data_IF_325062517291
#
_entry.id   IF_325062517291
#
_cell.length_a   1.000
_cell.length_b   1.000
_cell.length_c   1.000
_cell.angle_alpha   90.00
_cell.angle_beta   90.00
_cell.angle_gamma   90.00
#
_symmetry.space_group_name_H-M   'P 1'
#
loop_
_entity.id
_entity.type
_entity.pdbx_description
1 polymer ?
#
# COMPACT_ATOMS: atom_id res chain seq x y z
N UNK A 1 23.48 -10.02 11.78
CA UNK A 1 24.94 -9.74 13.31
C UNK A 1 26.04 -10.40 12.60
N UNK A 2 25.81 -11.85 11.89
CA UNK A 2 27.53 -12.14 11.87
C UNK A 2 28.04 -11.22 10.37
N UNK A 3 27.70 -11.32 9.40
CA UNK A 3 27.76 -10.42 8.44
C UNK A 3 28.60 -8.75 8.93
N UNK A 4 27.88 -8.25 9.78
CA UNK A 4 28.19 -7.09 10.36
C UNK A 4 29.04 -7.14 11.19
N UNK A 5 29.81 -8.70 11.63
CA UNK A 5 30.94 -8.48 12.83
C UNK A 5 32.28 -8.70 12.01
N UNK A 6 31.67 -9.57 10.79
CA UNK A 6 32.85 -9.96 9.75
C UNK A 6 33.46 -9.11 8.55
N UNK A 7 34.77 -8.61 9.62
CA UNK A 7 35.90 -7.83 9.11
C UNK A 7 35.95 -7.32 7.55
N UNK A 8 35.63 -8.24 6.56
CA UNK A 8 36.19 -8.73 4.76
C UNK A 8 34.65 -8.22 4.33
N UNK A 9 33.58 -8.29 4.88
CA UNK A 9 32.43 -7.28 4.63
C UNK A 9 32.28 -5.94 4.91
N UNK A 10 32.18 -5.32 3.87
CA UNK A 10 31.89 -3.84 3.64
C UNK A 10 30.65 -3.37 3.96
N UNK A 11 30.14 -3.83 2.64
CA UNK A 11 28.56 -3.25 1.70
C UNK A 11 27.60 -4.90 1.61
N UNK A 12 26.36 -4.67 2.48
CA UNK A 12 25.27 -6.20 2.58
C UNK A 12 24.36 -5.32 1.52
N UNK A 13 24.16 -6.24 0.58
CA UNK A 13 22.80 -6.10 -0.04
C UNK A 13 21.35 -6.90 1.02
N UNK A 14 20.86 -6.31 1.34
CA UNK A 14 19.52 -7.03 1.70
C UNK A 14 17.99 -6.73 0.91
N UNK A 15 17.55 -7.89 0.22
CA UNK A 15 16.74 -7.93 -0.70
C UNK A 15 15.81 -8.52 -0.41
N UNK A 16 14.11 -8.60 -1.30
CA UNK A 16 13.21 -8.55 -0.90
C UNK A 16 11.80 -8.69 -1.74
N UNK A 17 11.02 -9.29 -1.50
CA UNK A 17 9.58 -8.22 -1.66
C UNK A 17 9.21 -7.63 -1.22
N UNK A 18 8.39 -6.44 -1.78
CA UNK A 18 7.94 -5.69 -1.44
C UNK A 18 7.07 -5.70 -0.14
N UNK A 19 7.24 -4.96 0.98
CA UNK A 19 6.32 -5.08 2.01
C UNK A 19 6.74 -6.40 3.29
N UNK A 20 7.57 -7.25 2.59
CA UNK A 20 8.36 -8.43 3.66
C UNK A 20 9.11 -7.84 4.91
N UNK A 21 9.00 -6.67 5.11
CA UNK A 21 9.56 -6.13 6.52
C UNK A 21 11.01 -5.69 6.16
N UNK A 22 11.83 -5.66 4.99
CA UNK A 22 12.89 -4.89 4.83
C UNK A 22 13.12 -3.59 6.31
N UNK A 23 12.63 -2.87 5.68
CA UNK A 23 13.12 -1.67 6.35
C UNK A 23 12.25 -1.72 8.24
N UNK A 24 11.31 -2.45 8.10
CA UNK A 24 11.18 -3.09 9.48
C UNK A 24 12.50 -3.64 10.36
N UNK A 25 12.91 -4.70 9.92
CA UNK A 25 13.93 -5.50 9.79
C UNK A 25 15.27 -4.45 10.08
N UNK A 26 15.75 -3.36 9.35
CA UNK A 26 16.84 -2.27 9.48
C UNK A 26 16.35 -1.17 10.70
N UNK A 27 15.11 -1.24 11.01
CA UNK A 27 14.92 -0.03 12.41
C UNK A 27 15.23 -1.07 13.20
N UNK A 28 14.98 -2.85 13.26
CA UNK A 28 14.61 -2.96 14.28
C UNK A 28 16.64 -3.85 14.49
N UNK A 29 17.91 -4.20 13.78
CA UNK A 29 18.85 -3.72 13.64
C UNK A 29 19.39 -2.92 13.84
N UNK A 30 19.23 -1.69 13.47
CA UNK A 30 19.83 -0.62 14.02
C UNK A 30 19.10 0.06 15.51
N UNK A 31 18.29 -0.72 16.35
CA UNK A 31 18.03 -0.59 17.30
C UNK A 31 18.88 -1.37 17.86
N UNK A 32 18.97 -2.50 17.70
CA UNK A 32 19.95 -3.77 18.49
C UNK A 32 20.94 -3.22 18.67
N UNK A 33 21.86 -2.80 17.39
CA UNK A 33 23.11 -2.63 17.15
C UNK A 33 23.53 -1.78 18.11
N UNK A 34 22.31 -0.49 18.50
CA UNK A 34 23.07 0.15 19.18
C UNK A 34 23.35 -0.41 20.98
N UNK A 35 21.93 -1.02 21.03
CA UNK A 35 21.57 -1.87 22.53
C UNK A 35 22.97 -2.65 23.05
N UNK A 36 23.29 -3.39 21.74
CA UNK A 36 25.12 -4.63 22.10
C UNK A 36 26.11 -3.39 21.72
N UNK A 37 26.14 -1.94 21.80
CA UNK A 37 26.79 -1.35 21.15
C UNK A 37 28.20 -1.63 20.46
N UNK A 38 27.76 -2.19 19.21
CA UNK A 38 28.57 -2.93 18.21
C UNK A 38 29.32 -1.55 17.21
N UNK A 39 27.97 -1.08 16.79
CA UNK A 39 28.81 0.28 16.35
C UNK A 39 28.07 1.55 17.38
N UNK A 40 29.20 2.61 17.01
CA UNK A 40 28.71 3.88 18.04
C UNK A 40 27.57 4.51 16.97
N UNK A 41 27.42 5.02 15.40
CA UNK A 41 26.63 5.55 14.99
C UNK A 41 25.93 4.73 14.17
N UNK A 42 24.30 5.23 13.80
CA UNK A 42 23.62 4.59 12.93
C UNK A 42 23.49 5.34 12.20
N UNK A 43 23.87 5.47 10.78
CA UNK A 43 22.88 6.73 9.84
C UNK A 43 22.04 5.53 9.17
N UNK A 44 20.90 5.65 9.46
CA UNK A 44 19.58 5.52 7.98
C UNK A 44 19.10 6.48 7.02
N UNK A 45 18.82 6.45 6.56
CA UNK A 45 18.63 7.56 5.09
C UNK A 45 17.62 6.32 3.88
N UNK A 46 16.48 6.82 3.55
CA UNK A 46 15.64 6.45 3.25
C UNK A 46 16.00 7.06 1.29
N UNK A 47 16.36 6.52 0.11
CA UNK A 47 16.44 6.62 -0.99
C UNK A 47 15.10 6.80 -2.29
N UNK A 48 15.43 8.05 -2.64
CA UNK A 48 13.65 7.82 -3.19
C UNK A 48 13.71 7.18 -4.76
N UNK A 49 12.95 7.09 -5.29
CA UNK A 49 12.99 6.35 -6.48
C UNK A 49 13.54 6.99 -7.74
N UNK A 50 13.69 8.64 -7.91
CA UNK A 50 15.01 9.17 -8.69
C UNK A 50 15.87 9.79 -7.32
N UNK A 51 16.88 9.48 -7.29
CA UNK A 51 17.49 9.69 -6.36
C UNK A 51 18.13 11.72 -6.52
N UNK A 52 18.13 12.59 -5.76
CA UNK A 52 18.61 13.65 -5.37
C UNK A 52 20.09 13.14 -4.48
N UNK A 53 21.07 13.62 -4.86
CA UNK A 53 22.49 13.31 -4.22
C UNK A 53 22.31 14.58 -3.30
N UNK A 54 22.06 15.59 -3.53
CA UNK A 54 22.25 16.92 -2.64
C UNK A 54 21.29 16.38 -1.03
N UNK A 55 20.04 16.47 -1.56
CA UNK A 55 19.35 15.56 -0.14
C UNK A 55 19.80 14.25 0.29
N UNK A 56 20.56 13.34 -0.33
CA UNK A 56 21.09 11.96 0.17
C UNK A 56 22.48 12.76 1.22
N UNK A 57 22.92 13.84 1.03
CA UNK A 57 24.18 14.09 1.25
C UNK A 57 23.48 14.80 2.51
N UNK A 58 22.83 15.54 2.98
CA UNK A 58 22.24 16.49 3.58
C UNK A 58 21.75 15.48 4.50
N UNK A 59 21.00 14.23 4.61
CA UNK A 59 20.41 13.53 5.15
C UNK A 59 21.32 12.48 5.89
N UNK A 60 22.35 12.39 5.17
CA UNK A 60 23.59 11.42 5.94
C UNK A 60 24.19 12.57 6.92
N UNK A 61 24.40 13.72 6.47
CA UNK A 61 25.06 14.34 7.26
C UNK A 61 24.76 14.62 8.55
N UNK A 62 23.31 15.17 8.57
CA UNK A 62 22.60 15.41 9.98
C UNK A 62 22.25 14.22 10.79
N UNK A 63 22.24 12.74 9.91
CA UNK A 63 22.19 11.50 10.96
C UNK A 63 23.73 11.44 11.67
N UNK A 64 24.86 11.90 10.80
CA UNK A 64 26.30 11.90 11.57
C UNK A 64 26.02 13.01 12.17
N UNK A 65 25.70 14.17 12.77
CA UNK A 65 25.53 15.03 13.48
C UNK A 65 26.73 16.05 12.74
N UNK A 66 26.55 16.30 11.41
CA UNK A 66 27.29 17.21 10.79
C UNK A 66 26.48 18.20 10.07
N UNK A 67 26.62 18.95 9.52
CA UNK A 67 26.02 20.15 8.61
C UNK A 67 26.75 20.43 7.48
N UNK A 68 26.10 19.88 5.88
CA UNK A 68 26.87 20.40 4.94
C UNK A 68 26.12 22.12 4.50
N UNK A 69 27.10 22.96 3.94
CA UNK A 69 26.78 24.06 3.62
C UNK A 69 25.98 24.01 1.85
N UNK A 70 24.94 24.46 2.03
CA UNK A 70 24.23 24.37 0.78
C UNK A 70 24.56 24.94 -0.67
N UNK A 71 25.66 26.00 -0.47
CA UNK A 71 26.46 26.78 -1.43
C UNK A 71 27.64 25.82 -1.87
N UNK A 72 27.80 24.70 -1.12
CA UNK A 72 28.79 23.64 -1.41
C UNK A 72 28.48 23.18 -2.50
N UNK A 73 29.48 22.69 -3.57
CA UNK A 73 29.21 21.66 -4.81
C UNK A 73 29.19 20.09 -3.94
N UNK A 74 28.34 19.40 -5.07
CA UNK A 74 28.27 18.11 -4.78
C UNK A 74 29.56 17.24 -4.21
N UNK A 75 30.66 17.55 -5.31
CA UNK A 75 31.90 17.25 -4.64
C UNK A 75 32.80 17.36 -3.60
N UNK A 76 32.37 19.02 -3.53
CA UNK A 76 32.90 19.24 -1.91
C UNK A 76 32.17 18.75 -0.37
N UNK A 77 30.99 18.28 -0.87
CA UNK A 77 30.25 17.72 0.19
C UNK A 77 30.54 16.44 -0.15
N UNK A 78 30.13 15.55 -1.12
CA UNK A 78 30.73 14.46 -0.59
C UNK A 78 32.34 14.04 -0.54
N UNK A 79 33.31 14.72 -0.50
CA UNK A 79 34.55 14.98 0.42
C UNK A 79 34.39 15.21 2.33
N UNK A 80 33.87 16.10 2.37
CA UNK A 80 33.68 16.27 3.86
C UNK A 80 32.35 14.60 4.44
N UNK A 81 31.66 14.55 3.69
CA UNK A 81 31.44 12.94 4.03
C UNK A 81 32.70 12.22 4.46
N UNK A 82 33.33 11.91 3.10
CA UNK A 82 34.23 11.28 3.49
C UNK A 82 34.82 11.40 4.17
N UNK A 83 35.82 12.48 4.77
CA UNK A 83 36.83 12.88 5.78
C UNK A 83 35.62 12.27 7.24
N UNK A 84 34.83 12.63 7.33
CA UNK A 84 33.78 12.26 8.44
C UNK A 84 33.89 11.06 8.94
N UNK A 85 33.35 10.12 7.73
CA UNK A 85 33.42 8.60 8.00
C UNK A 85 35.43 7.84 8.54
N UNK A 86 36.22 8.78 8.02
CA UNK A 86 37.58 7.94 7.87
C UNK A 86 38.26 8.86 9.03
N UNK A 87 38.13 10.00 9.60
CA UNK A 87 38.62 11.00 10.66
C UNK A 87 38.43 10.17 12.49
N UNK A 88 36.82 9.47 12.54
CA UNK A 88 36.92 9.19 13.40
C UNK A 88 37.92 7.71 13.89
N UNK A 89 38.82 8.10 14.69
CA UNK A 89 39.45 6.76 15.26
C UNK A 89 38.58 5.93 16.34
N UNK A 90 38.77 5.08 16.19
CA UNK A 90 38.26 4.19 17.08
C UNK A 90 36.13 3.70 16.64
N UNK A 91 35.81 4.42 16.09
CA UNK A 91 34.56 4.98 16.11
C UNK A 91 33.70 4.25 14.76
N UNK A 92 32.96 3.22 14.79
CA UNK A 92 32.04 2.21 14.14
C UNK A 92 31.07 2.85 13.62
N UNK A 93 30.76 3.13 12.41
CA UNK A 93 29.23 3.49 11.88
C UNK A 93 28.82 2.39 11.12
N UNK A 94 27.25 2.20 11.25
CA UNK A 94 26.44 1.52 10.41
C UNK A 94 26.07 2.30 9.43
N UNK A 95 25.95 2.16 8.39
CA UNK A 95 25.59 3.04 6.90
C UNK A 95 23.88 2.51 6.55
N UNK A 96 22.83 2.41 6.91
CA UNK A 96 21.66 2.12 5.80
C UNK A 96 21.24 2.83 5.03
N UNK A 97 21.63 2.38 3.82
CA UNK A 97 20.32 2.87 2.57
C UNK A 97 18.98 2.04 2.02
N UNK A 98 17.83 2.43 2.60
CA UNK A 98 16.61 2.07 2.74
C UNK A 98 16.03 2.00 0.99
N UNK A 99 15.17 1.21 0.81
CA UNK A 99 14.91 1.54 -0.34
C UNK A 99 15.14 1.90 -2.26
N UNK A 100 16.35 1.26 -1.94
CA UNK A 100 16.66 1.59 -3.28
C UNK A 100 16.13 0.84 -4.50
N UNK A 101 15.93 1.44 -5.73
CA UNK A 101 14.79 1.60 -7.19
C UNK A 101 16.20 1.15 -7.68
N UNK A 102 17.00 1.86 -7.85
CA UNK A 102 18.45 1.60 -8.89
C UNK A 102 19.59 1.61 -8.10
N UNK A 103 21.19 1.76 -9.00
CA UNK A 103 22.16 1.91 -9.00
C UNK A 103 22.73 3.28 -8.20
N UNK A 104 23.07 3.76 -7.36
CA UNK A 104 23.57 4.99 -6.65
C UNK A 104 25.23 4.87 -6.71
N UNK A 105 25.45 5.74 -7.18
CA UNK A 105 27.17 5.95 -7.37
C UNK A 105 27.52 6.56 -5.81
N UNK A 106 28.18 5.70 -5.06
CA UNK A 106 27.90 6.06 -3.67
C UNK A 106 29.82 6.95 -3.59
N UNK A 107 30.86 6.97 -4.27
CA UNK A 107 31.53 7.81 -4.59
C UNK A 107 31.06 9.65 -4.24
N UNK A 108 30.35 9.61 -5.54
CA UNK A 108 29.70 10.84 -5.77
C UNK A 108 28.59 11.27 -4.03
N UNK A 109 28.34 10.50 -3.72
CA UNK A 109 27.38 10.59 -2.27
C UNK A 109 28.55 11.00 -1.03
N UNK A 110 29.86 10.34 -1.24
CA UNK A 110 30.78 10.36 -0.53
C UNK A 110 31.23 9.51 0.59
N UNK A 111 30.34 8.39 0.28
CA UNK A 111 30.30 6.83 1.17
C UNK A 111 31.04 5.70 0.20
N UNK A 112 32.67 5.60 -0.05
CA UNK A 112 33.34 4.56 -0.98
C UNK A 112 32.61 3.51 0.12
N UNK A 113 32.40 2.15 -1.18
CA UNK A 113 32.14 0.91 -0.94
C UNK A 113 32.99 0.26 -0.04
N UNK A 114 34.51 0.85 0.28
CA UNK A 114 35.46 0.18 0.86
C UNK A 114 35.74 0.75 1.84
N UNK A 115 35.67 0.58 3.22
CA UNK A 115 36.14 1.60 4.48
C UNK A 115 37.66 0.68 4.32
N UNK A 116 38.81 2.01 4.24
CA UNK A 116 40.25 1.55 4.55
C UNK A 116 40.43 1.17 6.08
N UNK A 117 39.68 1.70 7.26
CA UNK A 117 40.10 1.39 8.26
C UNK A 117 39.03 0.17 8.65
N UNK A 118 38.01 -0.14 8.33
CA UNK A 118 36.86 -0.83 8.74
C UNK A 118 36.19 0.25 9.87
N UNK A 119 36.14 1.20 9.43
CA UNK A 119 35.60 2.18 10.43
C UNK A 119 33.96 2.47 10.21
N UNK A 120 33.30 1.76 9.28
CA UNK A 120 31.95 2.30 8.70
C UNK A 120 31.63 0.13 7.46
N UNK A 121 30.34 -0.06 8.10
CA UNK A 121 29.46 -1.02 7.09
C UNK A 121 28.47 -0.19 6.56
N UNK A 122 28.04 -0.54 5.59
CA UNK A 122 26.93 -0.38 4.78
C UNK A 122 25.84 -1.84 4.27
N UNK A 123 25.03 -1.56 4.81
CA UNK A 123 23.88 -2.15 4.19
C UNK A 123 22.85 -0.91 2.94
N UNK A 124 22.26 -1.82 2.10
CA UNK A 124 21.53 -1.53 1.21
C UNK A 124 20.46 -2.15 1.24
N UNK A 125 18.92 -1.65 1.20
CA UNK A 125 17.45 -2.82 0.79
C UNK A 125 17.27 -2.52 -0.03
N UNK A 126 16.82 -3.53 -1.37
CA UNK A 126 16.27 -2.79 -2.23
C UNK A 126 15.19 -4.32 -2.39
N UNK A 127 14.32 -4.17 -3.24
CA UNK A 127 13.31 -5.08 -4.01
C UNK A 127 14.00 -6.26 -4.94
N UNK A 128 14.91 -5.65 -6.02
CA UNK A 128 15.54 -6.16 -7.32
C UNK A 128 16.55 -6.58 -6.45
N UNK A 129 17.34 -7.93 -6.69
CA UNK A 129 18.52 -8.31 -6.74
C UNK A 129 19.28 -8.16 -7.36
N UNK A 130 19.31 -7.56 -8.65
CA UNK A 130 20.24 -7.01 -9.60
C UNK A 130 20.32 -5.96 -8.93
N UNK A 131 19.58 -4.99 -8.32
CA UNK A 131 20.36 -3.41 -7.55
C UNK A 131 21.61 -3.67 -6.81
N UNK A 132 21.53 -5.30 -6.02
CA UNK A 132 22.80 -5.54 -5.12
C UNK A 132 24.23 -5.91 -5.80
N UNK A 133 23.92 -6.91 -6.77
CA UNK A 133 25.18 -7.14 -8.12
C UNK A 133 25.55 -5.65 -8.45
N UNK A 134 24.79 -4.52 -8.48
CA UNK A 134 25.47 -3.21 -9.66
C UNK A 134 25.94 -2.88 -8.28
N UNK A 135 25.21 -2.80 -7.74
CA UNK A 135 25.85 -1.61 -6.05
C UNK A 135 27.57 -2.57 -5.72
N UNK A 136 27.39 -3.59 -6.42
CA UNK A 136 28.62 -4.42 -6.30
C UNK A 136 29.07 -5.21 -4.24
N UNK A 137 28.32 -5.32 -3.69
CA UNK A 137 27.71 -5.78 -2.69
C UNK A 137 28.68 -7.05 -2.20
N UNK A 138 29.67 -7.10 -0.68
CA UNK A 138 29.82 -7.75 -0.84
C UNK A 138 29.65 -9.60 -0.10
N UNK A 139 28.14 -9.21 0.49
CA UNK A 139 27.26 -10.66 0.61
C UNK A 139 25.75 -9.44 0.64
N UNK A 140 25.05 -10.71 -0.61
CA UNK A 140 23.86 -10.79 -0.74
C UNK A 140 22.79 -11.18 0.47
N UNK A 141 21.74 -11.07 1.04
CA UNK A 141 20.87 -11.76 2.06
C UNK A 141 19.83 -11.53 1.21
N UNK A 142 18.94 -12.45 1.16
CA UNK A 142 17.44 -12.66 0.61
C UNK A 142 16.61 -12.81 2.38
N UNK A 143 15.64 -11.95 1.98
CA UNK A 143 14.75 -11.25 3.49
C UNK A 143 14.02 -13.02 3.20
N UNK A 144 13.89 -13.65 4.33
CA UNK A 144 13.13 -14.94 4.40
C UNK A 144 11.75 -14.73 4.79
N UNK A 145 10.63 -15.57 3.99
CA UNK A 145 9.72 -15.47 4.52
C UNK A 145 9.77 -16.13 5.57
N UNK A 146 8.62 -15.64 6.46
CA UNK A 146 8.44 -16.03 7.47
C UNK A 146 7.80 -17.70 7.63
N UNK A 147 8.30 -18.36 8.96
CA UNK A 147 7.91 -19.70 8.79
C UNK A 147 6.44 -19.89 9.57
N UNK A 148 5.40 -20.57 9.23
CA UNK A 148 4.16 -20.67 9.95
C UNK A 148 3.80 -20.20 10.94
N UNK A 149 4.75 -21.14 12.00
CA UNK A 149 5.04 -20.21 13.44
C UNK A 149 5.21 -19.04 14.03
N UNK A 150 5.98 -18.43 13.05
CA UNK A 150 6.37 -17.22 13.24
C UNK A 150 5.66 -15.94 12.29
N UNK A 151 5.12 -16.55 11.09
CA UNK A 151 3.66 -15.80 10.88
C UNK A 151 2.31 -15.54 11.74
N UNK A 152 2.16 -16.93 12.62
CA UNK A 152 1.09 -17.14 13.24
C UNK A 152 1.15 -16.02 14.68
N UNK A 153 2.68 -16.19 14.99
CA UNK A 153 2.94 -15.46 16.52
C UNK A 153 2.53 -13.92 15.94
N UNK A 154 3.35 -13.54 14.78
CA UNK A 154 2.61 -12.08 14.19
C UNK A 154 1.61 -11.58 14.05
N UNK A 155 0.76 -12.49 13.57
CA UNK A 155 -0.59 -12.30 13.42
C UNK A 155 -1.62 -12.24 14.62
N UNK A 156 -1.04 -13.02 15.26
CA UNK A 156 -1.75 -13.19 17.03
C UNK A 156 -1.24 -11.76 17.60
N UNK A 157 -0.18 -11.04 17.86
CA UNK A 157 0.33 -9.51 18.37
C UNK A 157 -0.25 -9.02 17.43
N UNK A 158 -0.27 -8.38 16.13
CA UNK A 158 -1.50 -7.36 15.32
C UNK A 158 -3.17 -7.82 15.66
N UNK A 159 -3.59 -9.26 16.08
CA UNK A 159 -4.99 -9.23 16.39
C UNK A 159 -5.29 -9.55 17.92
N UNK A 160 -4.31 -9.93 18.69
CA UNK A 160 -4.76 -9.88 19.65
C UNK A 160 -5.26 -11.24 20.50
N UNK A 161 -5.48 -11.87 21.83
CA UNK A 161 -5.77 -13.07 22.16
C UNK A 161 -6.89 -13.28 21.79
N UNK A 162 -7.98 -12.77 21.23
CA UNK A 162 -9.44 -13.06 20.68
C UNK A 162 -9.19 -14.25 19.29
N UNK A 163 -7.78 -14.90 19.18
CA UNK A 163 -7.88 -15.64 17.89
C UNK A 163 -7.03 -17.07 18.70
N UNK A 164 -7.08 -17.01 20.11
CA UNK A 164 -6.88 -17.99 20.61
C UNK A 164 -8.28 -18.73 21.39
N UNK A 165 -9.24 -18.37 21.11
CA UNK A 165 -10.52 -19.06 21.25
C UNK A 165 -10.70 -20.31 20.16
N UNK A 166 -11.26 -21.34 20.84
CA UNK A 166 -10.86 -22.85 20.03
C UNK A 166 -11.75 -22.80 18.55
N UNK A 167 -12.54 -21.85 18.39
CA UNK A 167 -12.84 -21.25 16.96
C UNK A 167 -12.57 -20.61 15.76
N UNK A 168 -11.86 -19.51 16.38
CA UNK A 168 -11.16 -18.89 15.94
C UNK A 168 -9.66 -19.28 15.87
N UNK A 169 -8.95 -19.97 16.62
CA UNK A 169 -7.75 -20.15 16.75
C UNK A 169 -7.44 -21.45 15.15
N UNK A 170 -8.26 -21.96 14.81
CA UNK A 170 -8.17 -23.07 13.52
C UNK A 170 -8.34 -22.43 12.32
N UNK A 171 -8.83 -21.35 12.49
CA UNK A 171 -9.43 -20.59 11.27
C UNK A 171 -8.26 -19.72 10.78
N UNK A 172 -7.65 -18.92 11.99
CA UNK A 172 -6.75 -18.02 11.83
C UNK A 172 -5.35 -19.05 11.80
N UNK A 173 -5.50 -20.31 11.81
CA UNK A 173 -3.99 -20.65 11.70
C UNK A 173 -4.25 -21.57 9.79
N UNK A 174 -5.45 -21.48 9.23
CA UNK A 174 -5.56 -21.50 8.46
C UNK A 174 -5.31 -20.14 7.24
N UNK A 175 -5.46 -19.01 8.07
CA UNK A 175 -5.23 -17.72 7.59
C UNK A 175 -3.62 -17.77 6.90
N UNK A 176 -3.06 -17.98 8.27
CA UNK A 176 -1.40 -18.09 8.18
C UNK A 176 -0.60 -19.26 7.59
N UNK A 177 -0.98 -19.91 7.17
CA UNK A 177 -0.37 -20.95 6.49
C UNK A 177 -0.78 -20.67 4.79
N UNK A 178 -2.18 -19.77 4.55
CA UNK A 178 -1.84 -19.89 3.09
C UNK A 178 -1.49 -18.49 3.09
N UNK A 179 -0.58 -17.32 4.10
CA UNK A 179 -0.14 -16.18 3.97
C UNK A 179 1.26 -16.45 3.70
N UNK A 180 1.75 -18.12 4.40
CA UNK A 180 2.68 -18.36 4.41
C UNK A 180 3.56 -19.37 2.93
N UNK A 181 2.81 -20.01 2.94
CA UNK A 181 2.54 -20.52 1.52
C UNK A 181 3.03 -20.61 0.12
N UNK A 182 2.32 -19.11 0.20
CA UNK A 182 2.76 -18.04 -1.44
C UNK A 182 4.00 -17.53 -1.42
N UNK A 183 5.15 -18.06 -2.32
CA UNK A 183 6.33 -17.33 -2.65
C UNK A 183 5.93 -16.07 -3.60
N UNK A 184 5.72 -15.37 -3.09
CA UNK A 184 4.88 -14.64 -4.28
C UNK A 184 4.93 -12.79 -3.13
N UNK A 185 5.11 -11.84 -3.71
CA UNK A 185 6.23 -10.58 -4.07
C UNK A 185 5.45 -9.01 -3.23
N UNK A 186 4.60 -9.50 -2.56
CA UNK A 186 3.49 -8.13 -1.69
C UNK A 186 3.14 -8.44 -0.71
N UNK A 187 3.49 -7.47 0.50
CA UNK A 187 2.64 -7.52 1.81
C UNK A 187 1.70 -6.44 1.12
N UNK A 188 1.03 -6.40 0.52
CA UNK A 188 -0.65 -6.61 0.49
C UNK A 188 -1.45 -6.94 1.68
N UNK A 189 -3.02 -7.34 2.11
CA UNK A 189 -3.22 -8.03 2.75
C UNK A 189 -3.41 -8.96 1.45
N UNK A 190 -3.11 -10.38 1.53
CA UNK A 190 -2.63 -11.06 0.46
C UNK A 190 -4.15 -11.92 0.37
N UNK A 191 -4.34 -11.83 -0.84
CA UNK A 191 -6.10 -12.05 -1.32
C UNK A 191 -6.82 -13.35 -0.30
N UNK A 192 -5.46 -14.47 -0.11
CA UNK A 192 -6.12 -15.15 0.87
C UNK A 192 -6.22 -14.85 2.48
N UNK A 193 -5.54 -14.31 2.76
CA UNK A 193 -6.26 -13.45 4.28
C UNK A 193 -7.39 -13.07 4.25
N UNK A 194 -7.71 -12.50 3.31
CA UNK A 194 -9.16 -11.94 2.82
C UNK A 194 -10.08 -12.99 2.64
N UNK A 195 -9.36 -14.26 1.93
CA UNK A 195 -10.37 -15.53 1.77
C UNK A 195 -10.49 -15.94 2.80
N UNK A 196 -9.80 -15.83 4.06
CA UNK A 196 -10.21 -16.52 5.47
C UNK A 196 -10.73 -16.33 6.25
N UNK A 197 -10.71 -14.60 6.26
CA UNK A 197 -11.29 -13.85 7.08
C UNK A 197 -12.82 -13.82 6.17
N UNK A 198 -13.19 -14.07 4.96
CA UNK A 198 -14.58 -14.50 3.95
C UNK A 198 -14.49 -15.51 4.81
N UNK A 199 -13.85 -16.81 5.18
CA UNK A 199 -14.77 -18.29 5.58
C UNK A 199 -14.72 -17.95 7.19
N UNK A 200 -14.21 -17.02 7.79
CA UNK A 200 -14.60 -16.76 8.85
C UNK A 200 -16.24 -16.18 9.22
N UNK A 201 -16.49 -15.80 8.08
CA UNK A 201 -17.49 -14.94 7.78
C UNK A 201 -18.90 -16.16 7.30
N UNK A 202 -18.29 -17.28 6.39
CA UNK A 202 -19.17 -18.24 6.40
C UNK A 202 -19.35 -19.30 7.32
N UNK A 203 -18.83 -19.92 8.22
CA UNK A 203 -18.63 -20.41 9.64
C UNK A 203 -19.44 -20.51 10.55
N UNK A 204 -20.41 -18.86 10.46
CA UNK A 204 -21.21 -18.06 11.06
C UNK A 204 -22.34 -18.15 10.69
N UNK A 205 -23.46 -18.97 10.99
CA UNK A 205 -24.96 -18.94 10.54
C UNK A 205 -25.26 -17.48 10.47
N UNK A 206 -24.96 -16.41 11.17
CA UNK A 206 -25.30 -15.06 11.52
C UNK A 206 -24.74 -14.39 10.21
N UNK A 207 -23.71 -14.98 10.01
CA UNK A 207 -22.54 -14.25 8.45
C UNK A 207 -23.08 -14.94 7.31
N UNK A 208 -23.40 -16.15 6.76
CA UNK A 208 -23.89 -17.26 6.27
C UNK A 208 -24.87 -16.12 5.34
N UNK A 209 -25.89 -15.28 5.70
CA UNK A 209 -26.79 -14.44 4.43
C UNK A 209 -26.34 -13.59 4.30
N UNK A 210 -24.56 -12.98 4.57
CA UNK A 210 -24.24 -11.53 4.11
C UNK A 210 -22.88 -11.46 3.21
N UNK A 211 -22.04 -12.35 2.54
CA UNK A 211 -21.29 -12.23 1.86
C UNK A 211 -21.24 -13.36 0.49
N UNK A 212 -21.20 -13.12 -0.67
CA UNK A 212 -20.79 -13.54 -2.08
C UNK A 212 -19.26 -12.90 -2.31
N UNK A 213 -18.29 -13.78 -2.12
CA UNK A 213 -16.90 -13.71 -3.38
C UNK A 213 -16.34 -14.49 -3.49
N UNK A 214 -15.66 -14.44 -4.55
CA UNK A 214 -14.90 -15.39 -5.22
C UNK A 214 -13.92 -14.65 -6.52
N UNK A 215 -12.39 -15.10 -6.05
CA UNK A 215 -11.54 -14.57 -7.43
C UNK A 215 -11.85 -15.42 -8.54
N UNK A 216 -12.35 -16.29 -8.61
CA UNK A 216 -12.48 -16.60 -10.03
C UNK A 216 -13.90 -17.52 -10.16
N UNK A 217 -14.90 -16.23 -10.26
CA UNK A 217 -16.11 -16.29 -10.59
C UNK A 217 -16.23 -15.93 -11.99
N UNK A 218 -16.89 -16.98 -12.58
CA UNK A 218 -16.74 -16.92 -14.53
C UNK A 218 -18.22 -16.15 -14.25
N UNK A 219 -19.01 -16.38 -13.26
CA UNK A 219 -20.77 -15.80 -13.82
C UNK A 219 -20.75 -14.85 -12.42
N UNK A 220 -22.16 -14.26 -13.41
CA UNK A 220 -22.87 -13.42 -11.79
C UNK A 220 -23.48 -14.84 -10.75
N UNK A 221 -23.64 -14.28 -9.70
CA UNK A 221 -24.37 -15.03 -8.66
C UNK A 221 -25.81 -14.88 -8.89
N UNK A 222 -26.38 -16.04 -8.19
CA UNK A 222 -27.91 -16.08 -8.21
C UNK A 222 -28.90 -15.84 -6.93
N UNK A 223 -29.67 -15.59 -7.04
CA UNK A 223 -30.24 -15.59 -5.44
C UNK A 223 -30.23 -14.36 -4.55
N UNK A 224 -29.90 -13.63 -4.91
CA UNK A 224 -29.52 -12.24 -4.38
C UNK A 224 -30.65 -11.62 -3.29
N UNK A 225 -31.84 -11.79 -2.86
CA UNK A 225 -32.76 -11.14 -2.76
C UNK A 225 -32.88 -11.15 -1.01
N UNK A 226 -31.92 -11.76 -0.33
CA UNK A 226 -31.68 -11.85 0.83
C UNK A 226 -30.53 -11.10 1.59
N UNK A 227 -29.33 -11.12 0.39
CA UNK A 227 -28.16 -10.62 0.74
C UNK A 227 -27.61 -9.17 0.73
N UNK A 228 -26.94 -8.91 1.81
CA UNK A 228 -26.59 -7.88 3.04
C UNK A 228 -25.72 -7.53 2.04
N UNK A 229 -24.44 -7.96 2.02
CA UNK A 229 -23.23 -7.23 1.10
C UNK A 229 -22.72 -8.17 0.29
N UNK A 230 -22.28 -8.17 -1.30
CA UNK A 230 -21.65 -8.59 -2.16
C UNK A 230 -20.49 -8.06 -2.63
N UNK A 231 -19.24 -9.23 -2.83
CA UNK A 231 -17.92 -8.91 -3.19
C UNK A 231 -17.70 -9.38 -3.99
N UNK A 232 -17.41 -9.18 -5.14
CA UNK A 232 -16.53 -9.65 -6.46
C UNK A 232 -15.68 -8.85 -7.03
N UNK A 233 -14.70 -8.72 -5.57
CA UNK A 233 -13.31 -7.72 -5.83
C UNK A 233 -12.75 -9.06 -6.95
N UNK A 234 -11.51 -8.07 -7.88
CA UNK A 234 -10.78 -9.20 -8.74
C UNK A 234 -11.52 -10.63 -9.12
N UNK A 235 -13.14 -10.60 -9.59
CA UNK A 235 -13.23 -11.76 -10.07
C UNK A 235 -12.70 -11.48 -11.49
N UNK A 236 -12.92 -12.82 -12.37
CA UNK A 236 -12.51 -13.17 -13.69
C UNK A 236 -14.15 -12.96 -14.61
N UNK A 237 -15.19 -11.93 -13.81
CA UNK A 237 -16.36 -11.88 -14.46
C UNK A 237 -16.10 -11.69 -16.17
N UNK A 238 -16.67 -12.84 -16.75
CA UNK A 238 -16.91 -12.42 -18.21
C UNK A 238 -18.35 -11.46 -18.71
N UNK A 239 -17.78 -11.41 -20.08
CA UNK A 239 -18.75 -9.71 -20.37
C UNK A 239 -20.20 -9.50 -20.47
N UNK A 240 -20.74 -10.56 -19.89
CA UNK A 240 -21.65 -10.69 -19.39
C UNK A 240 -22.83 -10.10 -18.20
N UNK A 241 -22.75 -9.11 -17.81
CA UNK A 241 -23.16 -8.55 -16.78
C UNK A 241 -24.63 -8.67 -16.83
N UNK A 242 -25.75 -9.22 -15.81
CA UNK A 242 -27.35 -9.13 -15.66
C UNK A 242 -27.00 -7.45 -16.45
N UNK A 243 -28.24 -7.42 -16.63
CA UNK A 243 -28.96 -6.38 -17.07
C UNK A 243 -29.28 -5.53 -15.66
N UNK A 244 -29.96 -6.47 -15.60
CA UNK A 244 -30.70 -5.88 -13.74
C UNK A 244 -30.24 -7.01 -12.44
N UNK A 245 -29.75 -6.83 -11.23
CA UNK A 245 -29.66 -7.46 -10.20
C UNK A 245 -30.63 -7.10 -9.04
N UNK A 246 -31.46 -8.31 -8.75
CA UNK A 246 -32.48 -8.49 -7.56
C UNK A 246 -31.69 -8.72 -6.76
N UNK A 247 -31.41 -7.70 -5.88
CA UNK A 247 -30.95 -7.03 -4.90
C UNK A 247 -30.60 -6.22 -3.46
N UNK A 248 -32.75 -6.20 -3.47
CA UNK A 248 -32.92 -5.69 -2.59
C UNK A 248 -32.75 -4.81 -0.95
N UNK A 249 -32.27 -5.84 -0.67
CA UNK A 249 -31.99 -6.09 0.91
C UNK A 249 -29.63 -5.42 0.75
N UNK A 250 -29.61 -5.50 -0.22
CA UNK A 250 -28.42 -5.34 -0.53
C UNK A 250 -27.68 -3.68 0.37
N UNK A 251 -26.52 -4.03 0.89
CA UNK A 251 -25.93 -2.82 1.79
C UNK A 251 -24.80 -2.20 1.40
N UNK A 252 -24.04 -3.20 0.87
CA UNK A 252 -22.68 -3.18 0.42
C UNK A 252 -22.23 -4.36 -0.94
N UNK A 253 -21.64 -3.13 -1.55
CA UNK A 253 -21.52 -3.62 -2.95
C UNK A 253 -19.88 -3.66 -3.21
N UNK A 254 -19.26 -4.53 -3.89
CA UNK A 254 -18.11 -4.35 -4.01
C UNK A 254 -17.58 -4.97 -5.48
N UNK A 255 -16.92 -4.31 -6.24
CA UNK A 255 -16.63 -4.51 -7.72
C UNK A 255 -15.46 -4.22 -8.12
N UNK A 256 -14.63 -3.96 -6.97
CA UNK A 256 -13.30 -3.49 -7.43
C UNK A 256 -12.37 -4.22 -8.12
N UNK A 257 -11.46 -4.09 -8.99
CA UNK A 257 -10.58 -4.78 -9.97
C UNK A 257 -10.99 -5.51 -10.28
N UNK A 258 -12.62 -5.46 -11.11
CA UNK A 258 -12.97 -6.04 -12.27
C UNK A 258 -12.64 -5.29 -13.54
N UNK A 259 -11.83 -5.73 -13.82
CA UNK A 259 -11.46 -4.87 -15.23
C UNK A 259 -11.26 -5.87 -16.60
N UNK A 260 -12.53 -6.46 -16.85
CA UNK A 260 -13.10 -7.03 -18.18
C UNK A 260 -14.37 -6.71 -18.49
N UNK A 261 -14.95 -5.43 -17.93
CA UNK A 261 -16.18 -5.04 -18.46
C UNK A 261 -15.59 -3.87 -18.54
N UNK A 262 -16.07 -2.46 -19.59
CA UNK A 262 -15.98 -1.57 -19.50
C UNK A 262 -16.96 -0.31 -19.24
N UNK A 263 -18.22 -1.00 -19.18
CA UNK A 263 -19.39 -0.27 -18.99
C UNK A 263 -20.21 -1.25 -17.88
N UNK A 264 -20.94 -0.60 -17.23
CA UNK A 264 -22.20 -1.38 -16.43
C UNK A 264 -23.37 -0.79 -17.29
N UNK A 265 -24.13 -2.02 -17.05
CA UNK A 265 -25.91 -1.53 -17.50
C UNK A 265 -26.32 -0.49 -16.84
N UNK A 266 -26.91 -0.32 -18.01
CA UNK A 266 -28.24 1.31 -17.51
C UNK A 266 -28.68 0.99 -15.96
N UNK A 267 -29.93 -0.17 -16.05
CA UNK A 267 -30.64 -0.65 -15.00
C UNK A 267 -29.70 -1.48 -13.95
N UNK A 268 -28.85 -1.66 -13.83
CA UNK A 268 -28.16 -2.19 -13.01
C UNK A 268 -27.81 -2.18 -11.48
N UNK A 269 -27.92 -1.08 -11.14
CA UNK A 269 -28.51 -0.96 -9.79
C UNK A 269 -29.75 -0.40 -9.15
N UNK A 270 -31.13 -0.73 -10.00
CA UNK A 270 -32.20 -0.32 -9.89
C UNK A 270 -33.09 -0.92 -8.68
N UNK A 271 -32.80 -1.86 -8.44
CA UNK A 271 -33.33 -2.88 -7.29
C UNK A 271 -32.78 -2.70 -5.90
N UNK A 272 -31.37 -1.99 -5.63
CA UNK A 272 -30.30 -1.82 -4.74
C UNK A 272 -30.64 -0.76 -4.28
N UNK A 273 -32.00 -0.41 -3.43
CA UNK A 273 -32.26 1.16 -2.95
C UNK A 273 -31.85 1.23 -1.60
N UNK A 274 -31.35 0.25 -0.83
CA UNK A 274 -30.73 -0.21 0.57
C UNK A 274 -29.36 0.12 0.45
N UNK A 275 -28.70 0.42 -0.62
CA UNK A 275 -26.84 0.34 -0.92
C UNK A 275 -26.49 1.64 0.11
N UNK A 276 -25.69 1.28 1.03
CA UNK A 276 -24.94 2.14 1.43
C UNK A 276 -23.54 2.24 1.10
N UNK A 277 -23.16 1.61 0.70
CA UNK A 277 -21.29 1.37 0.24
C UNK A 277 -20.91 0.51 -1.12
N UNK A 278 -20.96 1.37 -2.17
CA UNK A 278 -19.95 0.97 -3.40
C UNK A 278 -18.78 1.33 -3.63
N UNK A 279 -17.56 0.17 -3.79
CA UNK A 279 -16.92 0.38 -4.76
C UNK A 279 -16.52 -0.22 -6.04
N UNK A 280 -15.97 0.50 -7.06
CA UNK A 280 -15.77 0.29 -8.09
C UNK A 280 -14.58 0.68 -8.67
N UNK A 281 -13.92 0.79 -7.62
CA UNK A 281 -12.32 1.08 -7.68
C UNK A 281 -11.21 0.09 -8.82
N UNK A 282 -10.99 0.53 -9.25
CA UNK A 282 -9.85 -0.41 -10.69
C UNK A 282 -10.49 -0.96 -11.25
N UNK A 283 -11.55 -0.52 -11.59
CA UNK A 283 -11.98 -1.25 -12.84
C UNK A 283 -11.96 0.03 -13.98
N UNK A 284 -12.77 -0.55 -15.45
CA UNK A 284 -12.37 0.49 -16.77
C UNK A 284 -13.44 0.51 -17.10
N UNK A 285 -14.51 1.46 -16.17
CA UNK A 285 -15.42 2.05 -16.78
C UNK A 285 -15.25 3.08 -17.03
N UNK A 286 -16.06 3.54 -18.28
CA UNK A 286 -15.81 5.00 -18.98
C UNK A 286 -16.87 6.04 -18.26
N UNK A 287 -18.06 5.12 -18.11
CA UNK A 287 -19.25 6.34 -16.99
C UNK A 287 -19.93 5.57 -16.20
N UNK A 288 -20.46 6.16 -14.97
CA UNK A 288 -21.29 5.58 -14.50
C UNK A 288 -23.01 5.38 -14.69
N UNK A 289 -23.34 4.12 -14.78
CA UNK A 289 -24.72 4.12 -15.35
C UNK A 289 -25.94 5.01 -14.64
N UNK A 290 -26.99 5.32 -15.23
CA UNK A 290 -27.82 6.26 -14.56
C UNK A 290 -28.74 5.54 -13.46
N UNK A 291 -28.72 3.99 -13.36
CA UNK A 291 -29.70 3.83 -12.09
C UNK A 291 -28.83 3.70 -10.81
N UNK A 292 -27.33 4.32 -10.85
CA UNK A 292 -26.59 5.01 -9.20
C UNK A 292 -27.49 5.73 -9.16
N UNK A 293 -28.16 7.10 -9.94
CA UNK A 293 -29.10 8.41 -8.66
C UNK A 293 -30.52 7.66 -8.10
N UNK A 294 -30.20 5.96 -8.37
CA UNK A 294 -31.68 5.35 -7.23
C UNK A 294 -30.84 4.92 -6.16
N UNK A 295 -29.52 4.83 -6.15
CA UNK A 295 -29.20 4.62 -4.65
C UNK A 295 -29.08 5.20 -3.61
N UNK A 296 -30.41 5.88 -3.33
CA UNK A 296 -31.08 7.06 -2.52
C UNK A 296 -30.36 6.60 -0.66
N UNK A 297 -30.01 5.57 -0.74
CA UNK A 297 -28.81 5.63 0.65
C UNK A 297 -27.75 5.47 0.50
N UNK A 298 -26.67 5.69 -0.74
CA UNK A 298 -25.57 5.42 -0.46
C UNK A 298 -24.78 6.42 0.26
N UNK A 299 -23.49 6.24 0.67
CA UNK A 299 -22.90 7.22 1.75
C UNK A 299 -21.95 7.13 1.40
N UNK A 300 -20.89 5.88 0.73
CA UNK A 300 -19.60 5.49 0.49
C UNK A 300 -19.70 5.43 -1.32
N UNK A 301 -19.22 6.01 -1.75
CA UNK A 301 -18.30 5.78 -3.34
C UNK A 301 -16.92 5.99 -3.68
N UNK A 302 -16.56 4.52 -4.08
CA UNK A 302 -15.24 4.62 -3.97
C UNK A 302 -14.96 4.45 -5.64
N UNK A 303 -14.17 5.39 -6.48
CA UNK A 303 -13.94 5.03 -7.90
C UNK A 303 -12.58 5.15 -7.83
N UNK A 304 -11.78 4.69 -7.06
CA UNK A 304 -9.81 4.74 -7.28
C UNK A 304 -9.34 4.58 -8.05
N UNK A 305 -8.63 4.65 -8.86
CA UNK A 305 -7.74 4.44 -10.25
C UNK A 305 -8.82 3.86 -10.97
N UNK A 306 -9.37 4.46 -11.67
CA UNK A 306 -10.73 4.09 -12.28
C UNK A 306 -10.23 5.36 -13.53
N UNK A 307 -8.80 4.84 -14.57
CA UNK A 307 -8.29 5.77 -15.14
C UNK A 307 -9.35 6.82 -16.76
N UNK A 308 -10.42 5.52 -17.06
CA UNK A 308 -11.32 5.75 -18.14
C UNK A 308 -12.44 5.98 -17.62
N UNK A 309 -12.56 6.48 -16.35
CA UNK A 309 -13.55 7.13 -15.90
C UNK A 309 -14.22 8.97 -16.09
N UNK A 310 -14.38 8.91 -16.99
CA UNK A 310 -15.19 10.61 -17.16
C UNK A 310 -15.99 11.16 -16.58
N UNK A 311 -17.71 10.55 -16.51
CA UNK A 311 -18.13 10.73 -16.42
C UNK A 311 -19.38 10.39 -15.18
N UNK A 312 -19.20 11.30 -14.02
CA UNK A 312 -19.94 11.16 -12.85
C UNK A 312 -20.95 11.76 -12.79
N UNK A 313 -21.66 11.82 -13.54
CA UNK A 313 -23.34 13.40 -13.10
C UNK A 313 -24.06 12.04 -12.39
N UNK A 314 -24.51 11.16 -12.66
CA UNK A 314 -25.46 10.56 -11.58
C UNK A 314 -25.03 10.87 -9.92
N UNK A 315 -24.28 10.74 -9.46
CA UNK A 315 -23.73 11.28 -8.05
C UNK A 315 -24.46 12.60 -7.33
N UNK A 316 -24.78 13.81 -8.49
CA UNK A 316 -25.30 15.18 -8.01
C UNK A 316 -26.59 14.43 -7.25
N UNK A 317 -27.30 13.32 -7.95
CA UNK A 317 -28.69 12.85 -7.06
C UNK A 317 -28.22 12.20 -5.79
N UNK A 318 -27.01 12.27 -5.07
CA UNK A 318 -27.17 11.09 -4.06
C UNK A 318 -26.83 11.89 -3.21
N UNK A 319 -27.85 12.66 -2.65
CA UNK A 319 -28.46 13.46 -1.32
C UNK A 319 -27.73 13.36 0.17
N UNK A 320 -27.67 11.76 0.07
CA UNK A 320 -26.94 11.18 1.77
C UNK A 320 -25.28 10.66 1.58
N UNK A 321 -25.01 10.89 0.07
CA UNK A 321 -23.93 10.93 0.08
C UNK A 321 -22.71 11.43 1.37
N UNK A 322 -22.01 10.88 1.83
CA UNK A 322 -21.03 11.49 2.88
C UNK A 322 -19.40 11.66 2.79
N UNK A 323 -18.70 10.41 2.05
CA UNK A 323 -17.50 10.08 1.25
C UNK A 323 -17.71 9.78 -0.36
N UNK A 324 -17.03 10.52 -1.02
CA UNK A 324 -16.20 10.45 -2.67
C UNK A 324 -15.14 10.56 -2.66
N UNK A 325 -14.66 9.47 -3.50
CA UNK A 325 -13.41 8.71 -3.31
C UNK A 325 -12.70 8.71 -4.83
N UNK A 326 -12.25 9.72 -5.32
CA UNK A 326 -12.30 9.59 -6.74
C UNK A 326 -10.59 9.95 -7.74
N UNK A 327 -9.53 9.27 -5.72
CA UNK A 327 -8.14 9.49 -6.11
C UNK A 327 -7.37 8.95 -7.65
N UNK A 328 -7.10 9.63 -8.19
CA UNK A 328 -6.07 8.72 -9.34
C UNK A 328 -6.86 8.04 -10.28
N UNK A 329 -8.72 8.73 -10.65
CA UNK A 329 -9.74 8.39 -11.64
C UNK A 329 -9.15 9.45 -12.91
N UNK A 330 -9.85 9.14 -13.54
CA UNK A 330 -9.85 10.08 -14.71
C UNK A 330 -11.20 11.57 -15.03
N UNK A 331 -11.64 11.41 -14.06
CA UNK A 331 -12.06 12.14 -13.69
C UNK A 331 -11.91 14.00 -13.66
N UNK A 332 -12.18 14.70 -14.79
CA UNK A 332 -11.44 15.81 -15.41
C UNK A 332 -12.00 16.98 -14.41
N UNK A 333 -13.76 16.90 -14.42
CA UNK A 333 -14.73 17.69 -13.89
C UNK A 333 -15.80 17.51 -12.79
N UNK A 334 -16.19 17.90 -11.89
CA UNK A 334 -17.20 17.45 -11.36
C UNK A 334 -18.15 18.18 -11.55
N UNK A 335 -19.42 17.84 -11.74
CA UNK A 335 -20.95 18.53 -11.92
C UNK A 335 -20.88 19.52 -11.18
N UNK A 336 -21.94 20.50 -11.48
CA UNK A 336 -22.02 21.65 -10.89
C UNK A 336 -22.91 21.26 -9.66
N UNK A 337 -24.00 20.34 -9.98
CA UNK A 337 -25.05 20.54 -8.89
C UNK A 337 -24.35 19.48 -7.80
N UNK A 338 -23.44 19.03 -7.74
CA UNK A 338 -22.69 18.09 -6.53
C UNK A 338 -22.36 19.00 -5.71
N UNK A 339 -21.98 20.62 -6.07
CA UNK A 339 -22.16 21.63 -4.86
C UNK A 339 -23.46 21.78 -3.90
N UNK A 340 -24.44 20.69 -4.39
CA UNK A 340 -25.72 20.84 -3.39
C UNK A 340 -25.59 19.63 -2.33
N UNK A 341 -24.44 18.51 -2.40
CA UNK A 341 -24.21 17.31 -1.64
C UNK A 341 -24.19 18.10 -0.12
N UNK A 342 -25.28 18.65 0.45
CA UNK A 342 -25.06 18.77 1.97
C UNK A 342 -24.73 17.92 2.98
N UNK A 343 -25.07 16.28 2.87
CA UNK A 343 -24.03 15.38 3.38
C UNK A 343 -22.56 15.29 3.40
N UNK A 344 -21.72 15.63 2.15
CA UNK A 344 -20.28 15.23 1.76
C UNK A 344 -19.56 15.49 2.70
N UNK A 345 -19.19 14.88 3.34
CA UNK A 345 -17.52 15.36 4.37
C UNK A 345 -16.56 15.03 3.78
N UNK A 346 -15.94 14.41 2.75
CA UNK A 346 -15.61 13.62 2.24
C UNK A 346 -14.99 14.00 0.93
N UNK A 347 -13.91 14.55 0.13
CA UNK A 347 -13.72 14.59 -0.91
C UNK A 347 -12.47 14.31 -1.17
N UNK A 348 -11.78 12.81 -1.97
CA UNK A 348 -10.73 12.71 -1.87
C UNK A 348 -10.50 12.44 -3.77
N UNK A 349 -9.76 13.44 -4.43
CA UNK A 349 -9.55 13.38 -5.81
C UNK A 349 -8.69 13.78 -6.49
N UNK A 350 -7.68 13.58 -7.83
CA UNK A 350 -6.64 13.78 -7.99
C UNK A 350 -6.82 15.57 -8.96
N UNK A 351 -5.81 16.12 -9.21
CA UNK A 351 -5.94 17.44 -9.44
C UNK A 351 -7.23 17.84 -10.81
N UNK A 352 -8.02 18.45 -10.04
CA UNK A 352 -9.67 18.90 -10.85
C UNK A 352 -9.78 20.04 -11.03
N UNK A 353 -10.18 20.10 -12.22
CA UNK A 353 -10.38 21.76 -12.65
C UNK A 353 -11.95 21.97 -12.57
N UNK A 354 -12.83 21.96 -10.91
CA UNK A 354 -13.93 22.63 -10.86
C UNK A 354 -13.54 24.00 -9.19
N UNK A 355 -12.86 25.02 -9.26
CA UNK A 355 -12.61 25.43 -8.11
C UNK A 355 -14.12 25.95 -8.15
N UNK A 356 -15.03 26.33 -8.56
CA UNK A 356 -16.53 26.56 -8.90
C UNK A 356 -17.23 25.43 -7.76
N UNK A 357 -17.18 24.52 -8.19
CA UNK A 357 -18.06 23.25 -7.50
C UNK A 357 -17.42 23.24 -5.73
N UNK A 358 -16.35 22.95 -5.96
CA UNK A 358 -15.63 23.49 -4.26
C UNK A 358 -15.78 24.04 -3.58
N UNK A 359 -16.06 25.35 -4.38
CA UNK A 359 -16.51 26.69 -3.34
C UNK A 359 -17.93 26.49 -2.70
N UNK A 360 -18.73 25.95 -3.20
CA UNK A 360 -20.01 25.76 -2.60
C UNK A 360 -20.11 24.07 -1.85
N UNK A 361 -18.94 23.62 -1.88
CA UNK A 361 -19.05 22.24 -1.02
C UNK A 361 -18.88 23.10 0.89
N UNK A 362 -19.61 23.80 1.70
CA UNK A 362 -19.47 24.59 2.82
C UNK A 362 -19.46 23.35 3.85
N UNK A 363 -19.98 22.20 3.40
CA UNK A 363 -20.11 21.24 5.20
C UNK A 363 -18.59 20.08 4.64
N UNK A 364 -17.78 20.45 3.83
CA UNK A 364 -16.85 19.18 3.63
C UNK A 364 -15.80 19.32 4.68
N UNK A 365 -15.77 18.45 5.18
CA UNK A 365 -14.83 18.30 6.87
C UNK A 365 -13.40 17.77 6.16
N UNK A 366 -12.76 17.13 5.25
CA UNK A 366 -12.04 16.59 4.55
C UNK A 366 -11.57 16.59 3.26
N UNK A 367 -11.03 17.75 2.62
CA UNK A 367 -10.70 17.30 1.19
C UNK A 367 -9.32 17.48 1.10
N UNK A 368 -9.11 16.12 0.02
CA UNK A 368 -7.50 15.96 -0.56
C UNK A 368 -7.34 15.86 -2.02
N UNK A 369 -6.56 16.86 -2.33
CA UNK A 369 -6.20 16.61 -3.90
C UNK A 369 -4.88 16.30 -4.46
N UNK A 370 -4.60 15.71 -4.80
CA UNK A 370 -3.00 14.94 -5.58
C UNK A 370 -2.59 15.61 -6.86
#
# INVERSE_FOLDING_TARGET
MKALLNDTICLVGVFGMPGIGKTKLMEALSKRVKEEKLFDEVVMVTISEKPDVKAIQNNVAKELGMRLDDSESISCRARRLHDRLNQTEDKRILIVLDDLWNELNLEVVGIPKKSRRKSYKIVITTRIQQVCARMGTDLEWAVPILSNQDSWTLFRKNVGDVVDSRQLERIAREVVDECAGYNIEYIKMHDVVRDVAKMIAFKDEELKQRVEAGMDLMKWPEQLESCKRLSLMRSKIVCDLPRQVEAPQLLTLILNGCNRFSELPCDFFEKMKKLKNLDLSYTDIASLPSSVSCLVELRTLRLVWCYDLKNISPVEKLEKLEILDLYESGVETLPEEMGMLTKLKSLNMSICISQKVISSMYQLEELRVW
#
